data_IF_572103411724
#
_entry.id   IF_572103411724
#
_cell.length_a   1.000
_cell.length_b   1.000
_cell.length_c   1.000
_cell.angle_alpha   90.00
_cell.angle_beta   90.00
_cell.angle_gamma   90.00
#
_symmetry.space_group_name_H-M   'P 1'
#
loop_
_entity.id
_entity.type
_entity.pdbx_description
1 polymer ?
#
# COMPACT_ATOMS: atom_id res chain seq x y z
N UNK A 1 28.15 -18.83 -13.65
CA UNK A 1 26.53 -18.97 -12.84
C UNK A 1 26.07 -17.57 -12.83
N UNK A 2 25.30 -16.94 -13.80
CA UNK A 2 25.47 -15.46 -14.01
C UNK A 2 24.28 -15.09 -13.22
N UNK A 3 24.56 -14.46 -12.14
CA UNK A 3 23.88 -13.32 -11.10
C UNK A 3 23.08 -12.98 -11.88
N UNK A 4 21.28 -12.83 -12.08
CA UNK A 4 20.70 -12.22 -12.76
C UNK A 4 20.80 -11.22 -11.78
N UNK A 5 21.09 -9.81 -12.08
CA UNK A 5 20.99 -8.72 -11.73
C UNK A 5 18.83 -8.51 -11.70
N UNK A 6 18.84 -8.70 -10.78
CA UNK A 6 16.63 -8.45 -10.48
C UNK A 6 16.77 -6.95 -10.46
N UNK A 7 17.12 -6.12 -11.52
CA UNK A 7 16.48 -4.90 -11.50
C UNK A 7 15.42 -4.48 -10.37
N UNK A 8 15.57 -3.37 -9.02
CA UNK A 8 14.88 -3.16 -8.88
C UNK A 8 13.27 -2.62 -9.48
N UNK A 9 12.41 -3.82 -9.05
CA UNK A 9 10.78 -3.41 -9.74
C UNK A 9 10.75 -2.15 -9.68
N UNK A 10 10.12 -1.56 -10.91
CA UNK A 10 9.40 -0.23 -10.90
C UNK A 10 8.15 -0.20 -10.57
N UNK A 11 8.29 0.56 -9.46
CA UNK A 11 6.54 0.78 -8.90
C UNK A 11 5.97 1.14 -10.03
N UNK A 12 4.74 0.87 -9.31
CA UNK A 12 3.47 1.82 -9.68
C UNK A 12 3.55 3.30 -9.59
N UNK A 13 3.87 3.44 -8.29
CA UNK A 13 3.78 4.94 -8.07
C UNK A 13 5.48 5.92 -9.09
N UNK A 14 6.25 5.27 -9.25
CA UNK A 14 7.84 5.97 -10.17
C UNK A 14 6.80 5.83 -11.72
N UNK A 15 6.24 5.07 -12.06
CA UNK A 15 5.69 5.16 -13.42
C UNK A 15 4.65 5.69 -13.53
N UNK A 16 4.04 6.31 -12.57
CA UNK A 16 3.12 6.94 -12.73
C UNK A 16 3.37 8.35 -12.57
N UNK A 17 4.49 8.88 -11.96
CA UNK A 17 5.13 10.48 -12.03
C UNK A 17 6.03 10.47 -13.15
N UNK A 18 6.56 9.20 -13.69
CA UNK A 18 6.88 9.33 -15.00
C UNK A 18 6.10 9.48 -15.86
N UNK A 19 4.76 8.88 -16.66
CA UNK A 19 4.04 9.14 -17.05
C UNK A 19 3.59 10.96 -16.72
N UNK A 20 3.25 11.05 -15.69
CA UNK A 20 2.46 12.97 -16.03
C UNK A 20 3.54 14.01 -15.96
N UNK A 21 5.00 13.45 -15.68
CA UNK A 21 6.56 14.25 -15.93
C UNK A 21 6.22 14.30 -17.68
N UNK A 22 5.58 13.19 -18.38
CA UNK A 22 5.90 13.32 -19.64
C UNK A 22 4.82 14.19 -20.35
N UNK A 23 3.09 13.72 -19.94
CA UNK A 23 2.04 14.74 -20.42
C UNK A 23 2.15 16.22 -19.80
N UNK A 24 2.76 16.72 -18.74
CA UNK A 24 3.64 18.10 -18.35
C UNK A 24 4.34 18.34 -19.25
N UNK A 25 5.40 17.76 -19.85
CA UNK A 25 6.06 18.39 -20.79
C UNK A 25 5.46 18.45 -22.48
N UNK A 26 4.60 17.75 -22.79
CA UNK A 26 3.58 17.78 -23.88
C UNK A 26 2.34 18.70 -23.52
N UNK A 27 2.18 19.41 -22.10
CA UNK A 27 1.19 20.43 -22.09
C UNK A 27 2.89 21.91 -22.41
N UNK A 28 3.48 21.47 -21.81
CA UNK A 28 4.42 22.91 -21.76
C UNK A 28 4.64 23.44 -23.43
N UNK A 29 4.88 22.07 -24.61
CA UNK A 29 5.11 22.18 -25.46
C UNK A 29 3.78 23.37 -26.54
N UNK A 30 2.74 23.18 -25.65
CA UNK A 30 1.47 24.26 -26.12
C UNK A 30 0.69 23.11 -27.75
N UNK A 31 0.61 22.12 -27.44
CA UNK A 31 0.47 21.32 -28.36
C UNK A 31 -0.90 20.33 -27.77
N UNK A 32 -2.22 20.75 -27.93
CA UNK A 32 -3.35 19.93 -26.63
C UNK A 32 -3.30 18.32 -27.16
N UNK A 33 -3.75 18.63 -28.99
CA UNK A 33 -3.72 17.29 -29.46
C UNK A 33 -2.73 16.41 -29.56
N UNK A 34 -1.53 16.94 -29.29
CA UNK A 34 -0.45 15.71 -28.26
C UNK A 34 -1.00 15.51 -27.25
N UNK A 35 -1.55 16.60 -26.15
CA UNK A 35 -1.72 15.17 -24.97
C UNK A 35 -2.74 14.93 -24.96
N UNK A 36 -3.93 15.19 -26.06
CA UNK A 36 -5.06 13.90 -25.87
C UNK A 36 -4.75 12.89 -26.62
N UNK A 37 -3.91 12.75 -27.77
CA UNK A 37 -3.50 11.44 -28.09
C UNK A 37 -2.72 11.22 -26.98
N UNK A 38 -1.60 11.08 -26.29
CA UNK A 38 -1.16 10.51 -25.02
C UNK A 38 -1.77 9.96 -24.63
N UNK A 39 -2.62 11.27 -23.45
CA UNK A 39 -3.66 9.92 -22.84
C UNK A 39 -4.64 9.26 -23.69
N UNK A 40 -5.41 9.01 -24.75
CA UNK A 40 -5.94 8.05 -25.62
C UNK A 40 -4.77 6.56 -25.43
N UNK A 41 -3.43 7.13 -25.84
CA UNK A 41 -2.16 6.13 -25.95
C UNK A 41 -2.65 5.02 -24.56
N UNK A 42 -2.52 6.25 -23.23
CA UNK A 42 -1.88 5.35 -22.24
C UNK A 42 -3.23 4.35 -21.24
N UNK A 43 -4.79 5.23 -21.90
CA UNK A 43 -5.84 4.91 -21.80
C UNK A 43 -5.87 3.15 -22.67
N UNK A 44 -5.81 3.48 -23.27
CA UNK A 44 -5.68 2.62 -24.80
C UNK A 44 -4.69 0.78 -24.24
N UNK A 45 -3.48 1.26 -23.89
CA UNK A 45 -2.55 0.30 -22.91
C UNK A 45 -3.33 0.01 -21.70
N UNK A 46 -3.59 0.59 -20.95
CA UNK A 46 -4.05 0.70 -19.48
C UNK A 46 -5.18 -0.77 -19.74
N UNK A 47 -6.50 -0.64 -20.23
CA UNK A 47 -7.20 -1.56 -21.23
C UNK A 47 -6.60 -3.01 -21.66
N UNK A 48 -6.05 -2.61 -22.56
CA UNK A 48 -5.19 -3.45 -23.11
C UNK A 48 -4.81 -4.44 -21.76
N UNK A 49 -3.69 -4.43 -21.37
CA UNK A 49 -2.96 -4.66 -20.05
C UNK A 49 -4.12 -5.40 -19.08
N UNK A 50 -4.86 -4.53 -18.71
CA UNK A 50 -6.12 -4.90 -17.51
C UNK A 50 -6.68 -6.28 -18.13
N UNK A 51 -7.15 -6.33 -19.40
CA UNK A 51 -8.07 -7.59 -19.95
C UNK A 51 -7.03 -8.57 -19.95
N UNK A 52 -5.44 -8.65 -20.34
CA UNK A 52 -4.91 -9.31 -20.71
C UNK A 52 -4.33 -10.24 -18.91
N UNK A 53 -4.25 -9.19 -18.11
CA UNK A 53 -4.32 -9.70 -16.36
C UNK A 53 -5.26 -10.56 -16.28
N UNK A 54 -6.31 -9.88 -15.98
CA UNK A 54 -7.92 -10.20 -16.20
C UNK A 54 -8.07 -11.91 -16.22
N UNK A 55 -7.80 -11.88 -17.67
CA UNK A 55 -7.73 -13.21 -18.56
C UNK A 55 -6.52 -13.85 -17.95
N UNK A 56 -5.84 -14.36 -17.24
CA UNK A 56 -4.52 -14.51 -16.58
C UNK A 56 -4.58 -14.91 -15.28
N UNK A 57 -5.59 -13.73 -14.62
CA UNK A 57 -6.00 -14.59 -13.06
C UNK A 57 -7.03 -15.62 -13.53
N UNK A 58 -8.09 -15.59 -14.10
CA UNK A 58 -9.11 -16.30 -14.76
C UNK A 58 -8.28 -17.77 -14.91
N UNK A 59 -7.59 -17.98 -16.02
CA UNK A 59 -6.27 -18.98 -16.45
C UNK A 59 -5.99 -19.64 -14.79
N UNK A 60 -5.48 -19.51 -14.67
CA UNK A 60 -5.07 -19.58 -13.21
C UNK A 60 -6.13 -20.28 -12.15
N UNK A 61 -7.30 -19.42 -12.15
CA UNK A 61 -7.88 -20.04 -10.56
C UNK A 61 -8.82 -21.21 -11.26
N UNK A 62 -8.71 -21.33 -12.90
CA UNK A 62 -8.94 -22.67 -12.95
C UNK A 62 -8.38 -24.37 -13.26
N UNK A 63 -6.63 -23.25 -12.77
CA UNK A 63 -5.64 -24.95 -12.66
C UNK A 63 -5.16 -25.04 -11.24
N UNK A 64 -5.59 -26.49 -11.06
CA UNK A 64 -5.23 -27.17 -9.93
C UNK A 64 -3.92 -26.84 -9.11
N UNK A 65 -3.90 -26.56 -7.86
CA UNK A 65 -2.85 -26.33 -6.81
C UNK A 65 -2.15 -25.09 -6.28
N UNK A 66 -4.07 -23.79 -6.53
CA UNK A 66 -3.78 -22.37 -5.87
C UNK A 66 -2.43 -22.14 -6.04
N UNK A 67 -2.18 -21.47 -7.37
CA UNK A 67 -1.00 -20.42 -7.37
C UNK A 67 -1.47 -19.27 -7.15
N UNK A 68 -2.59 -18.87 -7.09
CA UNK A 68 -3.29 -17.51 -6.32
C UNK A 68 -2.44 -16.62 -5.13
N UNK A 69 -2.28 -17.89 -3.97
CA UNK A 69 -1.50 -17.00 -2.65
C UNK A 69 -0.39 -16.46 -3.24
N UNK A 70 0.12 -17.30 -3.50
CA UNK A 70 1.87 -16.53 -4.09
C UNK A 70 1.90 -15.85 -5.17
N UNK A 71 0.97 -15.79 -6.14
CA UNK A 71 1.15 -14.73 -6.95
C UNK A 71 0.53 -13.26 -6.31
N UNK A 72 -0.73 -13.28 -5.50
CA UNK A 72 -0.77 -12.12 -4.37
C UNK A 72 0.02 -11.94 -3.10
N UNK A 73 0.89 -12.82 -2.73
CA UNK A 73 2.05 -12.51 -2.10
C UNK A 73 3.35 -11.64 -2.45
N UNK A 74 3.25 -11.81 -4.68
CA UNK A 74 4.21 -11.35 -4.57
C UNK A 74 3.94 -9.16 -5.22
N UNK A 75 4.57 -8.61 -4.04
CA UNK A 75 4.51 -6.99 -4.24
C UNK A 75 4.01 -6.37 -5.65
N UNK A 76 5.05 -6.61 -6.65
CA UNK A 76 5.18 -6.04 -7.75
C UNK A 76 3.20 -6.09 -8.42
N UNK A 77 3.01 -7.83 -8.86
CA UNK A 77 2.23 -8.32 -9.07
C UNK A 77 0.65 -7.50 -8.42
N UNK A 78 0.57 -8.19 -6.85
CA UNK A 78 -0.11 -7.04 -6.29
C UNK A 78 -0.61 -5.99 -6.65
N UNK A 79 -0.05 -5.03 -6.63
CA UNK A 79 0.33 -3.82 -6.92
C UNK A 79 0.02 -3.18 -8.40
N UNK A 80 0.10 -3.99 -9.19
CA UNK A 80 -0.63 -4.04 -10.21
C UNK A 80 -1.85 -4.62 -10.98
N UNK A 81 -2.83 -5.46 -9.69
CA UNK A 81 -3.79 -6.34 -10.05
C UNK A 81 -4.85 -5.27 -8.91
N UNK A 82 -4.16 -4.12 -8.24
CA UNK A 82 -4.90 -3.33 -7.71
C UNK A 82 -5.31 -1.76 -8.39
N UNK A 83 -4.09 -1.39 -9.41
CA UNK A 83 -4.33 -0.90 -10.16
C UNK A 83 -5.22 -0.47 -11.36
N UNK A 84 -5.38 -1.82 -11.42
CA UNK A 84 -6.62 -2.38 -12.80
C UNK A 84 -7.97 -3.13 -12.06
N UNK A 85 -8.25 -2.63 -10.87
CA UNK A 85 -9.24 -3.48 -9.88
C UNK A 85 -9.07 -4.90 -9.94
N UNK A 86 -8.27 -5.44 -10.71
CA UNK A 86 -8.59 -6.82 -10.74
C UNK A 86 -7.83 -7.67 -9.42
N UNK A 87 -7.68 -7.11 -8.10
CA UNK A 87 -7.81 -7.59 -6.64
C UNK A 87 -8.40 -8.71 -6.39
N UNK A 88 -8.29 -10.04 -6.18
CA UNK A 88 -9.46 -10.13 -5.54
C UNK A 88 -9.56 -10.58 -4.13
N UNK A 89 -9.11 -10.16 -3.39
CA UNK A 89 -9.04 -9.80 -2.19
C UNK A 89 -9.16 -7.66 -1.88
N UNK A 90 -10.09 -7.77 -1.27
CA UNK A 90 -11.16 -5.97 -0.46
C UNK A 90 -9.81 -5.47 0.07
N UNK A 91 -10.15 -3.98 0.05
CA UNK A 91 -9.34 -3.14 0.28
C UNK A 91 -8.77 -3.56 1.89
N UNK A 92 -9.86 -3.88 2.97
CA UNK A 92 -8.93 -4.08 4.24
C UNK A 92 -9.00 -5.12 4.71
N UNK A 93 -9.06 -6.19 3.72
CA UNK A 93 -8.40 -7.58 3.44
C UNK A 93 -6.74 -7.36 3.10
N UNK A 94 -6.32 -6.44 2.43
CA UNK A 94 -5.04 -6.27 2.00
C UNK A 94 -4.12 -5.50 2.99
N UNK A 95 -5.56 -3.83 2.96
CA UNK A 95 -4.42 -3.52 4.40
C UNK A 95 -3.47 -3.98 5.46
N UNK A 96 -5.33 -5.44 5.99
CA UNK A 96 -4.38 -6.35 7.36
C UNK A 96 -2.99 -7.08 6.55
N UNK A 97 -3.52 -7.59 5.30
CA UNK A 97 -2.28 -8.65 5.29
C UNK A 97 -0.40 -7.58 4.75
N UNK A 98 -1.10 -6.43 4.70
CA UNK A 98 0.54 -5.45 4.89
C UNK A 98 0.55 -5.26 5.84
N UNK A 99 -0.18 -4.60 6.77
CA UNK A 99 -0.21 -4.62 8.48
C UNK A 99 0.53 -6.13 9.67
N UNK A 100 0.45 -7.36 8.68
CA UNK A 100 0.63 -8.62 9.28
C UNK A 100 2.28 -8.55 8.67
N UNK A 101 2.76 -7.83 8.17
CA UNK A 101 3.82 -7.63 7.95
C UNK A 101 4.95 -7.11 8.69
N UNK A 102 4.35 -6.07 9.14
CA UNK A 102 4.86 -5.18 10.12
C UNK A 102 4.57 -5.61 11.72
N UNK A 103 4.12 -6.75 12.18
CA UNK A 103 3.48 -6.72 13.74
C UNK A 103 4.66 -6.76 14.56
N UNK A 104 5.65 -6.12 14.68
CA UNK A 104 6.29 -6.11 16.02
C UNK A 104 6.03 -4.63 15.94
N UNK A 105 4.95 -3.82 15.19
CA UNK A 105 4.58 -2.64 15.76
C UNK A 105 3.01 -2.28 16.45
N UNK A 106 2.76 -3.73 16.58
CA UNK A 106 1.37 -3.86 16.96
C UNK A 106 -0.02 -2.79 16.29
N UNK A 107 0.22 -2.60 15.11
CA UNK A 107 -0.70 -1.62 14.84
C UNK A 107 -2.26 -2.15 14.24
N UNK A 108 -3.70 -1.67 14.71
CA UNK A 108 -4.94 -1.48 14.70
C UNK A 108 -5.09 -0.43 13.46
N UNK A 109 -6.54 -1.01 12.69
CA UNK A 109 -6.81 -0.18 11.44
C UNK A 109 -7.81 0.59 12.56
N UNK A 110 -7.97 1.80 12.17
CA UNK A 110 -9.15 2.49 12.91
C UNK A 110 -10.20 3.37 12.02
N UNK A 111 -9.86 3.46 11.14
CA UNK A 111 -10.56 3.97 10.00
C UNK A 111 -9.61 4.39 8.46
N UNK A 112 -10.25 4.40 7.19
CA UNK A 112 -10.09 4.47 6.51
C UNK A 112 -10.52 5.94 5.60
N UNK A 113 -10.26 7.00 5.10
CA UNK A 113 -10.52 8.02 4.24
C UNK A 113 -10.52 7.60 2.76
N UNK A 114 -11.66 7.46 2.19
CA UNK A 114 -11.68 7.30 0.54
C UNK A 114 -11.51 8.48 -0.09
N UNK A 115 -11.86 9.62 0.51
CA UNK A 115 -11.80 10.96 -0.48
C UNK A 115 -9.91 11.63 -0.37
N UNK A 116 -9.42 11.45 0.77
CA UNK A 116 -8.15 11.83 1.05
C UNK A 116 -7.00 10.69 0.73
N UNK A 117 -7.56 9.44 0.72
CA UNK A 117 -6.43 8.13 1.09
C UNK A 117 -6.12 7.91 1.85
N UNK A 118 -5.97 8.34 2.87
CA UNK A 118 -5.64 8.59 4.73
C UNK A 118 -5.66 6.86 5.71
N UNK A 119 -4.91 6.51 5.73
CA UNK A 119 -5.18 5.21 6.77
C UNK A 119 -4.86 5.61 7.92
N UNK A 120 -5.79 5.75 9.04
CA UNK A 120 -5.52 6.02 10.45
C UNK A 120 -5.18 4.59 11.54
N UNK A 121 -4.40 4.42 11.73
CA UNK A 121 -3.73 3.32 12.55
C UNK A 121 -3.87 3.81 14.09
N UNK A 122 -4.15 2.75 15.07
CA UNK A 122 -3.73 2.86 16.48
C UNK A 122 -2.55 2.04 17.00
N UNK A 123 -1.22 2.33 17.58
CA UNK A 123 -0.62 1.95 17.55
C UNK A 123 -0.85 1.43 19.32
N UNK A 124 -0.80 0.03 19.82
CA UNK A 124 -1.09 -0.84 21.00
C UNK A 124 0.30 -0.24 21.77
N UNK A 125 0.23 0.04 22.61
CA UNK A 125 1.69 0.24 23.78
C UNK A 125 2.20 -0.83 24.37
N UNK A 126 3.10 -1.03 23.59
CA UNK A 126 4.32 -2.11 24.19
C UNK A 126 5.12 -1.42 25.13
N UNK A 127 4.85 -1.92 26.45
CA UNK A 127 5.58 -0.93 27.78
C UNK A 127 6.82 -0.96 27.65
N UNK A 128 7.60 0.95 27.42
CA UNK A 128 8.63 0.57 27.43
C UNK A 128 9.55 2.09 26.70
N UNK A 129 9.21 3.30 27.67
CA UNK A 129 10.31 4.01 27.23
C UNK A 129 9.67 4.94 26.36
N UNK A 130 9.24 6.48 26.50
CA UNK A 130 8.79 7.13 25.56
C UNK A 130 9.85 8.16 25.32
N UNK A 131 10.44 7.61 23.79
CA UNK A 131 11.19 8.80 23.12
C UNK A 131 11.20 8.18 21.99
N UNK A 132 10.82 8.89 20.79
CA UNK A 132 10.74 8.49 19.10
C UNK A 132 10.24 7.27 18.17
N UNK A 133 9.35 6.46 18.91
CA UNK A 133 8.53 5.12 18.28
C UNK A 133 7.43 4.76 17.32
N UNK A 134 7.24 6.36 17.45
CA UNK A 134 5.72 6.45 16.77
C UNK A 134 5.89 6.38 15.06
N UNK A 135 7.18 7.12 14.84
CA UNK A 135 7.65 7.60 13.37
C UNK A 135 8.68 6.08 12.53
N UNK A 136 9.13 5.43 13.08
CA UNK A 136 9.39 4.05 12.41
C UNK A 136 8.14 3.03 12.26
N UNK A 137 7.39 2.83 13.33
CA UNK A 137 6.10 1.93 12.66
C UNK A 137 5.05 2.93 11.39
N UNK A 138 4.91 4.37 11.35
CA UNK A 138 4.66 4.92 10.65
C UNK A 138 5.52 4.71 9.19
N UNK A 139 6.71 4.57 8.87
CA UNK A 139 7.64 4.38 8.30
C UNK A 139 6.95 3.19 7.61
N UNK A 140 7.36 1.89 8.17
CA UNK A 140 7.02 0.73 8.31
C UNK A 140 5.47 0.44 7.70
N UNK A 141 4.73 0.74 8.35
CA UNK A 141 3.58 0.33 7.93
C UNK A 141 3.40 0.95 6.40
N UNK A 142 3.52 2.49 6.35
CA UNK A 142 3.85 3.11 4.80
C UNK A 142 4.72 2.51 3.69
N UNK A 143 5.76 1.55 3.90
CA UNK A 143 6.27 0.80 3.31
C UNK A 143 5.82 -1.06 3.13
N UNK A 144 5.01 -1.33 3.96
CA UNK A 144 4.49 -2.35 3.78
C UNK A 144 3.49 -1.90 3.05
N UNK A 145 2.36 -1.02 3.17
CA UNK A 145 0.97 -0.54 2.15
C UNK A 145 1.06 -0.29 1.48
N UNK A 146 2.14 0.48 0.51
CA UNK A 146 2.79 0.93 -0.71
C UNK A 146 3.00 -0.32 -1.18
N UNK A 147 2.91 -1.47 -1.47
CA UNK A 147 3.05 -2.38 -1.71
C UNK A 147 1.61 -3.29 -2.06
N UNK A 148 0.84 -3.34 -0.75
CA UNK A 148 -0.25 -4.40 -1.30
C UNK A 148 -1.43 -3.52 -1.05
N UNK A 149 -2.07 -2.14 -0.83
CA UNK A 149 -2.69 -1.33 -0.74
C UNK A 149 -2.58 -0.04 -1.42
N UNK A 150 -1.68 0.28 -2.64
CA UNK A 150 -1.47 1.32 -3.08
C UNK A 150 -2.17 2.91 -2.95
N UNK A 151 -3.54 2.35 -3.22
CA UNK A 151 -4.84 3.52 -2.72
C UNK A 151 -4.21 4.12 -1.48
N UNK A 152 -3.60 3.60 -0.28
CA UNK A 152 -3.68 4.77 0.73
C UNK A 152 -2.21 5.13 0.69
N UNK A 153 -2.61 6.79 0.52
CA UNK A 153 -1.52 7.95 0.13
C UNK A 153 -1.32 8.45 1.30
N UNK A 154 -1.90 8.45 2.65
CA UNK A 154 -1.31 8.03 3.93
C UNK A 154 -1.50 7.63 5.04
N UNK A 155 -0.56 7.68 6.19
CA UNK A 155 -0.54 6.78 7.06
C UNK A 155 -0.58 7.67 8.47
N UNK A 156 -1.69 7.98 8.90
CA UNK A 156 -1.73 8.67 10.57
C UNK A 156 -1.37 7.41 11.42
N UNK A 157 -0.70 7.45 12.57
CA UNK A 157 -0.34 6.97 13.76
C UNK A 157 -1.16 7.45 14.79
N UNK A 158 -2.13 7.20 15.14
CA UNK A 158 -2.57 7.33 16.92
C UNK A 158 -1.99 6.94 17.92
N UNK A 159 -1.52 7.32 18.85
CA UNK A 159 -1.20 6.62 20.04
C UNK A 159 -2.40 6.21 21.16
N UNK A 160 -2.63 5.00 21.48
CA UNK A 160 -3.54 4.82 22.43
C UNK A 160 -3.42 5.78 24.05
N UNK A 161 -4.08 6.11 24.62
CA UNK A 161 -3.81 6.80 25.91
C UNK A 161 -3.49 6.34 26.62
N UNK A 162 -2.29 6.79 27.38
CA UNK A 162 -1.71 6.48 28.75
C UNK A 162 -2.64 6.08 29.73
N UNK A 163 -2.96 5.31 30.25
CA UNK A 163 -4.25 5.12 31.10
C UNK A 163 -3.21 5.18 32.62
N UNK A 164 -3.09 6.87 33.33
CA UNK A 164 -2.60 6.77 33.96
C UNK A 164 -2.88 5.82 35.34
N UNK A 165 -2.63 4.86 35.73
CA UNK A 165 -3.06 4.14 36.87
C UNK A 165 -2.64 5.01 38.22
N UNK A 166 -3.69 5.95 38.60
CA UNK A 166 -3.64 6.14 40.35
C UNK A 166 -3.90 4.90 41.00
N UNK A 167 -2.33 4.53 41.34
CA UNK A 167 -2.66 3.52 42.61
C UNK A 167 -2.90 4.20 44.24
N UNK A 168 -3.63 3.29 44.91
CA UNK A 168 -4.25 4.21 45.83
C UNK A 168 -3.12 4.12 47.00
N UNK A 169 -3.17 5.55 47.18
CA UNK A 169 -1.79 5.91 48.42
C UNK A 169 -1.99 4.99 49.53
N UNK A 170 -0.85 4.49 49.84
CA UNK A 170 -1.30 3.86 51.55
C UNK A 170 -1.15 4.88 52.40
N UNK A 171 -1.91 4.34 53.04
CA UNK A 171 -2.04 5.04 54.49
C UNK A 171 -1.14 4.25 55.44
N UNK A 172 0.08 5.03 55.24
CA UNK A 172 0.51 4.58 56.96
C UNK A 172 0.52 4.31 57.94
N UNK A 173 0.41 3.30 58.64
CA UNK A 173 -0.38 3.32 60.33
C UNK A 173 0.77 2.75 60.68
N UNK A 174 1.22 3.68 61.56
CA UNK A 174 1.72 3.62 62.85
C UNK A 174 3.40 2.84 62.82
#
# INVERSE_FOLDING_TARGET
MSATTTARPVTAEETGRRIEEVLDRLTALGNPAAVTAAEELVRSLMDFYGSGLARTLHLLSTTPGEPLPRLLGDELVASLLVLHDLHPEDRDTRIRRALDSVREHDLDVVGFDEDSGTLTLRAATSGGCGCGSGTGAREAAQAALLCFAPEVTAVEVEQAPTLLQIGPASTGAR
#
